data_IF_462835836234
#
_entry.id   IF_462835836234
#
_cell.length_a   1.000
_cell.length_b   1.000
_cell.length_c   1.000
_cell.angle_alpha   90.00
_cell.angle_beta   90.00
_cell.angle_gamma   90.00
#
_symmetry.space_group_name_H-M   'P 1'
#
loop_
_entity.id
_entity.type
_entity.pdbx_description
1 polymer ?
#
# COMPACT_ATOMS: atom_id res chain seq x y z
N UNK A 1 -3.16 10.47 -52.64
CA UNK A 1 -2.03 11.23 -52.23
C UNK A 1 -1.71 11.45 -50.90
N UNK A 2 -2.68 11.99 -50.72
CA UNK A 2 -1.94 12.54 -48.72
C UNK A 2 -3.06 11.59 -47.93
N UNK A 3 -3.48 10.22 -48.62
CA UNK A 3 -3.97 8.89 -47.41
C UNK A 3 -2.73 8.32 -47.26
N UNK A 4 -1.82 8.01 -48.52
CA UNK A 4 -0.71 6.72 -48.54
C UNK A 4 0.27 7.31 -47.31
N UNK A 5 0.45 8.52 -46.60
CA UNK A 5 1.53 9.10 -46.34
C UNK A 5 1.20 8.61 -45.09
N UNK A 6 0.12 8.92 -44.64
CA UNK A 6 0.00 8.53 -42.84
C UNK A 6 -0.05 7.38 -42.54
N UNK A 7 -0.44 6.66 -43.19
CA UNK A 7 -0.28 4.81 -43.32
C UNK A 7 0.82 4.47 -42.84
N UNK A 8 2.24 5.30 -43.80
CA UNK A 8 3.56 4.86 -43.53
C UNK A 8 3.81 4.84 -42.28
N UNK A 9 3.76 6.43 -41.93
CA UNK A 9 4.55 6.82 -40.88
C UNK A 9 3.89 6.37 -39.42
N UNK A 10 2.56 5.68 -39.79
CA UNK A 10 2.03 4.45 -38.56
C UNK A 10 2.49 3.42 -38.80
N UNK A 11 2.80 2.36 -39.57
CA UNK A 11 3.52 1.53 -40.07
C UNK A 11 4.96 1.44 -39.02
N UNK A 12 5.77 2.57 -39.46
CA UNK A 12 7.11 2.53 -39.03
C UNK A 12 7.33 2.52 -37.86
N UNK A 13 6.24 4.06 -37.18
CA UNK A 13 6.51 3.56 -35.39
C UNK A 13 5.76 2.38 -35.06
N UNK A 14 5.02 1.44 -35.81
CA UNK A 14 5.09 0.21 -35.25
C UNK A 14 5.80 -1.11 -35.06
N UNK A 15 7.17 -0.81 -36.68
CA UNK A 15 7.83 -1.41 -36.85
C UNK A 15 9.11 -1.52 -35.69
N UNK A 16 9.60 0.15 -35.59
CA UNK A 16 10.01 0.95 -34.21
C UNK A 16 9.45 -0.19 -32.84
N UNK A 17 9.05 -0.88 -32.86
CA UNK A 17 8.36 -1.07 -30.86
C UNK A 17 8.81 -3.16 -30.97
N UNK A 18 8.82 -3.29 -32.17
CA UNK A 18 8.69 -5.28 -32.45
C UNK A 18 10.60 -5.53 -32.32
N UNK A 19 11.37 -4.29 -32.45
CA UNK A 19 13.14 -4.94 -32.40
C UNK A 19 13.44 -4.51 -31.44
N UNK A 20 12.70 -4.53 -30.15
CA UNK A 20 13.74 -4.53 -28.65
C UNK A 20 13.06 -6.43 -27.52
N UNK A 21 12.99 -7.52 -28.68
CA UNK A 21 12.95 -8.46 -28.17
C UNK A 21 13.74 -9.81 -28.25
N UNK A 22 14.94 -8.95 -29.06
CA UNK A 22 16.11 -10.31 -29.04
C UNK A 22 17.80 -9.24 -28.82
N UNK A 23 17.31 -8.82 -27.17
CA UNK A 23 18.17 -8.95 -26.38
C UNK A 23 18.72 -10.18 -26.10
N UNK A 24 19.75 -10.84 -26.43
CA UNK A 24 20.47 -11.31 -25.53
C UNK A 24 20.74 -10.87 -24.38
N UNK A 25 19.78 -11.60 -23.18
CA UNK A 25 20.34 -11.16 -22.26
C UNK A 25 21.11 -12.17 -21.71
N UNK A 26 22.07 -11.68 -21.53
CA UNK A 26 23.61 -12.52 -20.88
C UNK A 26 22.95 -12.88 -19.51
N UNK A 27 23.50 -14.49 -19.84
CA UNK A 27 23.14 -14.57 -17.96
C UNK A 27 23.68 -13.98 -16.60
N UNK A 28 24.97 -13.58 -16.97
CA UNK A 28 25.12 -12.43 -16.01
C UNK A 28 23.94 -11.70 -15.32
N UNK A 29 23.60 -10.56 -16.68
CA UNK A 29 22.30 -10.12 -16.39
C UNK A 29 20.94 -10.46 -15.90
N UNK A 30 20.69 -11.62 -16.29
CA UNK A 30 19.48 -12.25 -16.16
C UNK A 30 19.66 -12.69 -14.23
N UNK A 31 20.96 -13.13 -14.12
CA UNK A 31 21.37 -13.48 -12.61
C UNK A 31 21.20 -12.02 -11.40
N UNK A 32 21.71 -11.05 -12.25
CA UNK A 32 21.72 -9.71 -11.72
C UNK A 32 20.36 -9.10 -11.52
N UNK A 33 19.35 -9.40 -12.56
CA UNK A 33 18.03 -8.82 -12.45
C UNK A 33 17.19 -9.88 -11.23
N UNK A 34 17.56 -10.72 -11.52
CA UNK A 34 17.07 -12.03 -10.79
C UNK A 34 17.15 -11.60 -9.08
N UNK A 35 18.55 -11.25 -8.90
CA UNK A 35 18.88 -10.78 -7.51
C UNK A 35 18.17 -9.28 -7.32
N UNK A 36 18.06 -8.32 -7.74
CA UNK A 36 17.64 -7.37 -7.21
C UNK A 36 15.69 -7.67 -7.75
N UNK A 37 15.46 -8.25 -7.66
CA UNK A 37 14.55 -9.07 -7.51
C UNK A 37 13.35 -8.69 -9.12
N UNK A 38 14.15 -8.42 -10.07
CA UNK A 38 13.07 -8.38 -11.74
C UNK A 38 12.77 -9.19 -12.13
N UNK A 39 12.75 -10.45 -12.04
CA UNK A 39 12.58 -11.57 -12.64
C UNK A 39 10.99 -12.44 -12.29
N UNK A 40 10.05 -11.66 -11.70
CA UNK A 40 8.81 -12.37 -11.90
C UNK A 40 7.84 -11.23 -10.55
N UNK A 41 6.39 -11.00 -11.02
CA UNK A 41 5.71 -10.20 -10.32
C UNK A 41 5.06 -10.92 -9.26
N UNK A 42 5.42 -11.38 -8.13
CA UNK A 42 4.83 -11.73 -6.96
C UNK A 42 4.05 -10.47 -6.13
N UNK A 43 3.26 -11.00 -5.59
CA UNK A 43 1.84 -10.51 -4.89
C UNK A 43 2.98 -10.83 -3.16
N UNK A 44 2.18 -9.67 -2.32
CA UNK A 44 2.49 -9.84 -0.95
C UNK A 44 1.54 -10.21 0.01
N UNK A 45 0.17 -10.05 -1.14
CA UNK A 45 -1.32 -10.37 -0.79
C UNK A 45 -1.21 -11.63 0.52
N UNK A 46 -1.93 -11.08 1.45
CA UNK A 46 -1.89 -12.44 2.51
C UNK A 46 -0.68 -13.11 3.32
N UNK A 47 0.43 -12.30 2.78
CA UNK A 47 1.47 -12.60 3.31
C UNK A 47 1.99 -11.86 4.78
N UNK A 48 2.41 -12.65 6.05
CA UNK A 48 3.10 -12.26 6.90
C UNK A 48 4.66 -11.40 7.06
N UNK A 49 4.79 -9.90 6.58
CA UNK A 49 5.98 -9.32 6.35
C UNK A 49 6.37 -9.21 8.29
N UNK A 50 7.42 -9.86 8.54
CA UNK A 50 8.16 -9.79 9.49
C UNK A 50 8.76 -7.90 9.67
N UNK A 51 8.25 -6.88 10.90
CA UNK A 51 8.28 -5.79 10.73
C UNK A 51 7.45 -4.83 10.27
N UNK A 52 6.54 -5.81 9.53
CA UNK A 52 4.85 -4.77 9.42
C UNK A 52 3.75 -5.00 10.33
N UNK A 53 4.33 -5.35 11.76
CA UNK A 53 2.91 -5.53 12.66
C UNK A 53 2.37 -4.43 13.19
N UNK A 54 3.38 -3.32 13.35
CA UNK A 54 3.16 -2.41 13.69
C UNK A 54 2.06 -1.06 13.92
N UNK A 55 0.82 -1.54 14.62
CA UNK A 55 -0.52 -0.59 14.72
C UNK A 55 -0.77 0.00 15.55
N UNK A 56 -1.43 0.86 16.21
CA UNK A 56 -1.52 1.96 17.26
C UNK A 56 -3.26 2.20 16.88
N UNK A 57 -3.92 2.12 18.30
CA UNK A 57 -4.91 2.22 18.45
C UNK A 57 -5.09 3.47 19.22
N UNK A 58 -6.12 4.77 18.88
CA UNK A 58 -5.68 6.02 19.42
C UNK A 58 -7.43 5.82 20.17
N UNK A 59 -7.58 5.46 21.57
CA UNK A 59 -8.20 5.57 22.20
C UNK A 59 -8.78 6.80 22.78
N UNK A 60 -9.73 7.41 22.98
CA UNK A 60 -9.94 8.94 23.43
C UNK A 60 -11.53 8.14 24.21
N UNK A 61 -10.85 8.36 25.76
CA UNK A 61 -11.37 8.47 26.87
C UNK A 61 -12.07 9.91 26.88
N UNK A 62 -13.42 9.82 27.18
CA UNK A 62 -14.94 11.01 27.55
C UNK A 62 -14.40 11.10 28.79
N UNK A 63 -13.98 12.45 29.25
CA UNK A 63 -14.18 12.77 30.78
C UNK A 63 -15.04 13.33 31.20
N UNK A 64 -15.43 12.12 31.95
CA UNK A 64 -16.95 11.76 32.60
C UNK A 64 -16.61 12.40 34.14
N UNK A 65 -17.53 13.84 34.44
CA UNK A 65 -17.73 14.11 35.68
C UNK A 65 -18.24 13.87 36.82
N UNK A 66 -17.58 13.74 38.23
CA UNK A 66 -18.24 13.10 38.99
C UNK A 66 -19.47 14.26 39.75
N UNK A 67 -20.70 14.21 40.10
CA UNK A 67 -21.83 14.76 40.64
C UNK A 67 -21.67 14.99 41.70
N UNK A 68 -21.09 15.97 42.82
CA UNK A 68 -20.69 16.18 44.46
C UNK A 68 -22.27 16.93 44.78
N UNK A 69 -22.88 17.56 44.73
CA UNK A 69 -23.88 18.35 45.88
C UNK A 69 -25.64 18.00 44.98
N UNK A 70 -26.37 17.31 45.80
CA UNK A 70 -27.82 17.20 45.48
C UNK A 70 -28.17 15.50 44.96
N UNK A 71 -26.84 14.75 45.96
CA UNK A 71 -26.83 13.06 44.88
C UNK A 71 -27.59 12.30 45.86
N UNK A 72 -28.47 11.82 45.16
CA UNK A 72 -29.50 10.52 45.74
C UNK A 72 -28.72 9.49 46.37
N UNK A 73 -29.12 8.93 47.65
CA UNK A 73 -28.10 8.38 48.23
C UNK A 73 -27.05 8.83 49.55
N UNK A 74 -27.20 10.22 49.95
CA UNK A 74 -26.23 10.38 50.43
C UNK A 74 -24.28 10.76 50.41
N UNK A 75 -24.01 11.09 51.12
CA UNK A 75 -22.49 11.48 51.14
C UNK A 75 -21.33 10.01 50.90
N UNK A 76 -21.75 8.78 51.81
CA UNK A 76 -21.02 8.12 51.87
C UNK A 76 -21.11 6.67 50.30
N UNK A 77 -21.99 7.19 49.47
CA UNK A 77 -21.84 6.37 48.80
C UNK A 77 -21.05 6.61 47.36
N UNK A 78 -20.34 5.61 46.93
CA UNK A 78 -19.10 6.04 45.47
C UNK A 78 -19.98 6.78 44.89
N UNK A 79 -19.14 7.71 44.10
CA UNK A 79 -20.18 9.01 43.18
C UNK A 79 -19.23 8.43 41.73
N UNK A 80 -20.41 7.95 41.01
CA UNK A 80 -20.11 8.02 39.47
C UNK A 80 -19.30 9.12 38.90
N UNK A 81 -18.51 8.60 38.45
CA UNK A 81 -18.05 7.49 37.53
C UNK A 81 -17.13 6.94 38.39
N UNK A 82 -17.03 5.58 38.74
CA UNK A 82 -15.64 5.07 39.32
C UNK A 82 -14.97 5.01 38.89
N UNK A 83 -13.66 5.50 38.92
CA UNK A 83 -12.51 5.80 38.32
C UNK A 83 -11.55 4.67 37.38
#
# INVERSE_FOLDING_TARGET
MEQDDCEKDAQARRQEEDDDDDIEVDPELDAMQAMMGFGGFGSTKGKKIAGNDVGAVRKEKKTEYRQYMNRQGGFNRPLSPSR
#
